data_IF_568241624263
#
_entry.id   IF_568241624263
#
_cell.length_a   1.000
_cell.length_b   1.000
_cell.length_c   1.000
_cell.angle_alpha   90.00
_cell.angle_beta   90.00
_cell.angle_gamma   90.00
#
_symmetry.space_group_name_H-M   'P 1'
#
loop_
_entity.id
_entity.type
_entity.pdbx_description
1 polymer ?
#
# COMPACT_ATOMS: atom_id res chain seq x y z
N UNK A 1 -49.96 -32.38 36.63
CA UNK A 1 -49.53 -32.28 34.88
C UNK A 1 -48.36 -31.00 34.91
N UNK A 2 -47.25 -32.15 34.66
CA UNK A 2 -46.24 -31.45 34.90
C UNK A 2 -45.50 -30.72 33.63
N UNK A 3 -45.20 -29.15 33.99
CA UNK A 3 -44.29 -28.30 32.92
C UNK A 3 -42.88 -28.92 33.01
N UNK A 4 -42.41 -29.17 31.75
CA UNK A 4 -41.02 -29.92 31.07
C UNK A 4 -40.54 -28.60 30.40
N UNK A 5 -39.50 -28.28 31.26
CA UNK A 5 -39.13 -26.46 30.72
C UNK A 5 -37.76 -27.21 29.96
N UNK A 6 -38.15 -27.25 28.24
CA UNK A 6 -36.51 -27.14 27.82
C UNK A 6 -35.52 -26.35 27.96
N UNK A 7 -34.53 -26.61 28.32
CA UNK A 7 -33.36 -25.94 28.66
C UNK A 7 -32.34 -25.88 27.12
N UNK A 8 -32.78 -24.92 26.41
CA UNK A 8 -31.90 -25.11 25.24
C UNK A 8 -30.27 -24.48 25.27
N UNK A 9 -29.97 -25.43 25.58
CA UNK A 9 -28.14 -25.47 25.39
C UNK A 9 -27.43 -25.07 24.37
N UNK A 10 -27.60 -23.46 24.44
CA UNK A 10 -26.39 -22.82 23.53
C UNK A 10 -24.99 -23.12 23.12
N UNK A 11 -24.97 -23.82 21.91
CA UNK A 11 -23.50 -24.06 21.75
C UNK A 11 -23.32 -23.16 21.61
N UNK A 12 -21.84 -22.35 22.39
CA UNK A 12 -20.97 -21.31 22.05
C UNK A 12 -19.98 -22.00 21.02
N UNK A 13 -20.14 -22.21 19.73
CA UNK A 13 -18.17 -22.39 19.02
C UNK A 13 -18.00 -21.23 18.89
N UNK A 14 -16.83 -21.53 19.80
CA UNK A 14 -15.28 -20.43 19.91
C UNK A 14 -15.27 -20.62 18.20
N UNK A 15 -15.29 -19.80 17.36
CA UNK A 15 -14.39 -20.24 16.39
C UNK A 15 -13.12 -19.79 16.90
N UNK A 16 -12.21 -20.55 17.32
CA UNK A 16 -10.63 -20.44 17.14
C UNK A 16 -10.38 -19.95 16.11
N UNK A 17 -10.18 -19.04 15.36
CA UNK A 17 -9.03 -18.56 14.27
C UNK A 17 -7.96 -18.87 15.06
N UNK A 18 -7.55 -20.36 14.31
CA UNK A 18 -6.19 -20.98 13.93
C UNK A 18 -4.87 -19.83 13.73
N UNK A 19 -4.18 -19.65 14.60
CA UNK A 19 -3.20 -18.92 13.57
C UNK A 19 -2.35 -20.08 12.79
N UNK A 20 -2.32 -19.93 11.37
CA UNK A 20 -1.45 -20.44 10.71
C UNK A 20 0.09 -20.41 10.47
N UNK A 21 0.91 -20.97 10.95
CA UNK A 21 2.58 -20.37 11.08
C UNK A 21 3.13 -21.12 10.01
N UNK A 22 4.10 -20.19 9.64
CA UNK A 22 5.01 -20.22 9.19
C UNK A 22 5.95 -20.93 9.44
N UNK A 23 7.09 -22.30 9.37
CA UNK A 23 7.70 -23.02 9.94
C UNK A 23 8.87 -22.57 9.43
N UNK A 24 8.75 -22.76 8.03
CA UNK A 24 9.84 -23.69 6.85
C UNK A 24 10.02 -21.97 5.78
N UNK A 25 10.95 -21.89 5.45
CA UNK A 25 11.32 -20.94 4.29
C UNK A 25 11.07 -21.03 3.41
N UNK A 26 10.03 -20.32 2.49
CA UNK A 26 9.60 -21.09 0.89
C UNK A 26 9.16 -20.27 0.22
N UNK A 27 8.11 -20.67 -0.44
CA UNK A 27 6.90 -19.36 -1.10
C UNK A 27 5.56 -19.44 -0.53
N UNK A 28 4.85 -18.65 -0.02
CA UNK A 28 3.44 -18.29 0.06
C UNK A 28 2.95 -19.91 -0.52
N UNK A 29 2.87 -20.08 -1.30
CA UNK A 29 1.94 -21.15 -2.33
C UNK A 29 2.49 -22.58 -2.01
N UNK A 30 3.44 -22.96 -1.13
CA UNK A 30 4.06 -23.86 -0.98
C UNK A 30 3.51 -24.78 0.37
N UNK A 31 3.21 -25.69 0.37
CA UNK A 31 2.56 -26.35 1.46
C UNK A 31 3.52 -26.61 2.71
N UNK A 32 4.56 -26.95 2.31
CA UNK A 32 5.67 -27.32 2.91
C UNK A 32 6.44 -26.24 3.94
N UNK A 33 5.81 -24.65 3.26
CA UNK A 33 6.68 -23.62 4.25
C UNK A 33 4.87 -23.41 5.58
N UNK A 34 3.87 -24.28 5.53
CA UNK A 34 3.16 -24.20 6.86
C UNK A 34 3.31 -25.36 7.63
N UNK A 35 3.04 -25.36 9.03
CA UNK A 35 3.30 -26.25 10.28
C UNK A 35 2.10 -26.99 10.00
N UNK A 36 1.00 -26.84 9.30
CA UNK A 36 0.26 -27.97 9.55
C UNK A 36 -0.11 -28.63 7.52
N UNK A 37 0.46 -27.65 6.76
CA UNK A 37 0.70 -28.26 5.42
C UNK A 37 -0.36 -27.72 4.88
N UNK A 38 -1.54 -26.82 5.54
CA UNK A 38 -2.52 -25.56 4.98
C UNK A 38 -1.85 -24.25 4.63
N UNK A 39 -1.97 -23.98 3.47
CA UNK A 39 -1.84 -22.47 2.78
C UNK A 39 -2.75 -21.61 3.60
N UNK A 40 -2.17 -20.14 4.30
CA UNK A 40 -3.61 -19.41 5.05
C UNK A 40 -4.82 -19.51 3.79
N UNK A 41 -6.17 -19.05 4.81
CA UNK A 41 -7.12 -19.07 4.10
C UNK A 41 -7.58 -17.89 4.44
N UNK A 42 -9.06 -17.38 4.25
CA UNK A 42 -9.82 -16.04 4.57
C UNK A 42 -10.16 -16.05 5.69
N UNK A 43 -9.72 -14.43 6.33
CA UNK A 43 -9.70 -14.93 8.12
C UNK A 43 -8.75 -15.47 8.69
N UNK A 44 -8.00 -16.41 8.41
CA UNK A 44 -7.05 -16.66 9.03
C UNK A 44 -6.09 -15.57 9.94
N UNK A 45 -5.34 -15.47 10.95
CA UNK A 45 -4.50 -15.17 11.64
C UNK A 45 -2.66 -15.34 10.99
N UNK A 46 -2.03 -15.13 10.64
CA UNK A 46 -0.93 -15.67 9.56
C UNK A 46 0.11 -15.23 10.92
N UNK A 47 1.52 -15.67 11.06
CA UNK A 47 2.42 -15.42 11.80
C UNK A 47 3.41 -16.38 10.88
N UNK A 48 4.79 -15.59 10.53
CA UNK A 48 5.99 -15.61 9.70
C UNK A 48 6.55 -15.35 11.25
N UNK A 49 7.02 -17.03 11.40
CA UNK A 49 8.19 -17.31 12.43
C UNK A 49 9.58 -16.82 12.77
N UNK A 50 10.01 -16.60 13.28
CA UNK A 50 11.97 -15.64 13.49
C UNK A 50 12.24 -17.06 13.00
N UNK A 51 13.88 -16.33 12.17
CA UNK A 51 14.34 -16.96 11.74
C UNK A 51 13.58 -17.86 9.98
N UNK A 52 12.27 -17.69 9.55
CA UNK A 52 12.05 -18.01 8.23
C UNK A 52 11.63 -16.56 7.16
N UNK A 53 12.06 -17.36 6.37
CA UNK A 53 11.95 -16.28 5.07
C UNK A 53 10.96 -16.75 4.29
N UNK A 54 10.09 -16.12 3.85
CA UNK A 54 8.39 -16.30 3.01
C UNK A 54 8.45 -15.49 1.95
N UNK A 55 8.56 -15.83 0.71
CA UNK A 55 8.41 -15.46 -0.31
C UNK A 55 6.48 -15.13 -1.20
N UNK A 56 6.04 -14.15 -1.07
CA UNK A 56 4.25 -14.00 -1.60
C UNK A 56 4.32 -14.19 -2.91
N UNK A 57 4.55 -15.42 -3.31
CA UNK A 57 3.94 -15.90 -4.71
C UNK A 57 2.80 -16.09 -5.43
N UNK A 58 1.61 -15.74 -4.70
CA UNK A 58 0.33 -15.86 -5.11
C UNK A 58 -0.61 -14.38 -4.30
N UNK A 59 -1.45 -14.45 -4.96
CA UNK A 59 -2.61 -13.13 -4.01
C UNK A 59 -3.14 -14.21 -2.62
N UNK A 60 -2.94 -13.27 -1.78
CA UNK A 60 -3.59 -14.22 -0.48
C UNK A 60 -5.44 -14.01 -0.33
N UNK A 61 -5.90 -14.84 0.21
CA UNK A 61 -7.27 -14.25 0.22
C UNK A 61 -7.48 -13.38 1.40
N UNK A 62 -8.55 -12.56 1.79
CA UNK A 62 -8.77 -11.44 3.21
C UNK A 62 -8.19 -12.38 4.06
N UNK A 63 -6.80 -11.90 4.88
CA UNK A 63 -6.52 -12.51 6.22
C UNK A 63 -7.23 -11.61 7.52
N UNK A 64 -7.01 -12.36 8.81
CA UNK A 64 -8.02 -11.62 9.87
C UNK A 64 -6.33 -11.26 10.12
N UNK A 65 -5.09 -11.28 9.69
CA UNK A 65 -4.30 -10.48 10.58
C UNK A 65 -2.81 -10.75 10.12
N UNK A 66 -1.60 -10.14 9.85
CA UNK A 66 -0.13 -11.15 9.93
C UNK A 66 0.42 -10.67 10.74
N UNK A 67 1.34 -11.36 11.37
CA UNK A 67 2.56 -11.61 12.21
C UNK A 67 3.99 -11.24 11.40
N UNK A 68 4.70 -10.83 11.28
CA UNK A 68 5.87 -11.28 11.01
C UNK A 68 7.04 -10.87 11.81
N UNK A 69 7.41 -11.80 12.36
CA UNK A 69 8.97 -12.15 13.23
C UNK A 69 10.12 -12.58 12.41
N UNK A 70 10.05 -13.29 11.07
CA UNK A 70 11.10 -13.58 9.96
C UNK A 70 11.19 -12.58 9.02
N UNK A 71 10.95 -12.84 7.70
CA UNK A 71 10.77 -12.05 7.16
C UNK A 71 9.41 -12.94 5.76
N UNK A 72 9.09 -11.60 5.42
CA UNK A 72 8.14 -11.94 4.15
C UNK A 72 8.49 -10.75 2.82
N UNK A 73 8.88 -11.48 1.75
CA UNK A 73 9.09 -10.44 0.39
C UNK A 73 8.55 -10.77 -0.36
N UNK A 74 7.97 -10.01 -1.49
CA UNK A 74 6.68 -10.44 -2.63
C UNK A 74 7.66 -10.62 -3.80
N UNK A 75 7.42 -12.16 -4.03
CA UNK A 75 7.78 -12.31 -6.05
C UNK A 75 7.57 -11.16 -7.09
N UNK A 76 8.63 -10.69 -7.56
CA UNK A 76 8.78 -9.61 -8.54
C UNK A 76 8.44 -10.76 -9.82
N UNK A 77 8.32 -11.82 -10.07
CA UNK A 77 7.94 -12.34 -11.28
C UNK A 77 6.65 -11.82 -11.72
N UNK A 78 5.74 -11.72 -11.28
CA UNK A 78 3.81 -11.79 -11.26
C UNK A 78 3.94 -10.60 -10.39
N UNK A 79 2.77 -10.05 -10.84
CA UNK A 79 1.87 -9.13 -9.65
C UNK A 79 1.14 -9.89 -8.64
N UNK A 80 0.92 -9.10 -7.47
CA UNK A 80 1.05 -9.97 -6.38
C UNK A 80 -0.18 -8.84 -5.46
N UNK A 81 -0.75 -9.23 -4.74
CA UNK A 81 -1.67 -8.32 -4.10
C UNK A 81 -1.60 -9.43 -2.59
N UNK A 82 -1.47 -8.65 -1.33
CA UNK A 82 -1.55 -9.26 0.35
C UNK A 82 -3.19 -8.38 0.39
N UNK A 83 -4.03 -9.26 0.79
CA UNK A 83 -5.03 -8.74 1.71
C UNK A 83 -5.20 -9.60 3.12
N UNK A 84 -5.36 -8.30 4.07
CA UNK A 84 -5.55 -8.74 5.53
C UNK A 84 -5.86 -7.27 6.51
N UNK A 85 -6.10 -7.79 7.39
CA UNK A 85 -7.04 -6.19 8.09
C UNK A 85 -5.45 -5.46 8.98
N UNK A 86 -4.84 -6.10 9.52
CA UNK A 86 -3.30 -5.75 9.68
C UNK A 86 -1.95 -6.42 9.39
N UNK A 87 -0.78 -5.69 9.51
CA UNK A 87 0.72 -6.13 9.86
C UNK A 87 1.21 -5.82 10.94
N UNK A 88 1.69 -6.69 11.35
CA UNK A 88 2.48 -6.73 12.72
C UNK A 88 3.92 -6.67 12.63
N UNK A 89 5.27 -6.04 12.07
CA UNK A 89 6.47 -6.42 11.71
C UNK A 89 7.52 -6.24 12.85
N UNK A 90 7.81 -7.32 12.97
CA UNK A 90 8.96 -7.74 14.23
C UNK A 90 10.18 -7.47 13.53
N UNK A 91 10.08 -8.29 12.44
CA UNK A 91 11.29 -8.97 11.52
C UNK A 91 11.18 -7.50 10.15
N UNK A 92 11.09 -8.15 8.89
CA UNK A 92 11.25 -7.45 7.88
C UNK A 92 10.04 -7.64 7.03
N UNK A 93 9.31 -6.63 6.54
CA UNK A 93 8.91 -6.62 5.22
C UNK A 93 9.27 -6.15 4.34
N UNK A 94 9.39 -6.65 3.01
CA UNK A 94 10.39 -6.05 1.90
C UNK A 94 9.60 -6.35 0.80
N UNK A 95 9.57 -5.14 -0.29
CA UNK A 95 8.81 -5.04 -1.31
C UNK A 95 9.77 -4.72 -2.59
N UNK A 96 11.33 -5.41 -2.76
CA UNK A 96 12.31 -4.43 -3.37
C UNK A 96 13.17 -4.16 -2.39
N UNK A 97 14.66 -3.35 -3.06
CA UNK A 97 15.66 -3.25 -2.25
C UNK A 97 16.12 -2.26 -2.92
N UNK A 98 16.82 -0.97 -2.40
CA UNK A 98 17.63 -0.01 -2.98
C UNK A 98 18.57 -0.23 -4.08
N UNK A 99 19.28 -1.81 -4.04
CA UNK A 99 19.72 -2.02 -5.33
C UNK A 99 18.92 -2.49 -6.25
N UNK A 100 18.20 -3.60 -5.74
CA UNK A 100 17.22 -4.27 -6.50
C UNK A 100 15.52 -3.85 -6.66
N UNK A 101 15.32 -2.65 -7.19
CA UNK A 101 13.75 -2.03 -6.65
C UNK A 101 12.82 -2.85 -7.55
N UNK A 102 11.51 -3.12 -7.07
CA UNK A 102 10.69 -4.18 -7.20
C UNK A 102 10.06 -3.62 -8.74
N UNK A 103 9.98 -4.28 -9.84
CA UNK A 103 9.30 -3.67 -11.07
C UNK A 103 7.98 -4.08 -11.71
N UNK A 104 7.77 -5.23 -10.65
CA UNK A 104 5.99 -5.99 -10.74
C UNK A 104 5.05 -5.25 -10.25
N UNK A 105 3.88 -5.18 -10.25
CA UNK A 105 2.99 -4.32 -9.31
C UNK A 105 2.83 -5.14 -8.06
N UNK A 106 2.82 -5.06 -6.92
CA UNK A 106 2.71 -5.25 -5.65
C UNK A 106 1.45 -3.79 -4.78
N UNK A 107 0.31 -5.07 -4.54
CA UNK A 107 -0.60 -4.05 -3.39
C UNK A 107 -0.50 -4.86 -1.91
N UNK A 108 -0.79 -4.09 -1.35
CA UNK A 108 -1.08 -4.25 0.37
C UNK A 108 -2.39 -3.67 0.57
N UNK A 109 -3.61 -4.41 0.09
CA UNK A 109 -4.93 -3.85 0.88
C UNK A 109 -5.40 -4.46 2.50
N UNK A 110 -5.91 -3.02 3.16
CA UNK A 110 -5.79 -3.08 4.24
C UNK A 110 -7.68 -3.51 4.45
N UNK A 111 -7.66 -4.27 4.37
CA UNK A 111 -9.39 -4.64 4.71
C UNK A 111 -10.43 -4.28 5.76
N UNK A 112 -10.94 -4.24 6.15
CA UNK A 112 -11.98 -3.73 7.10
C UNK A 112 -13.49 -4.68 7.38
N UNK A 113 -13.02 -5.78 7.94
CA UNK A 113 -14.41 -6.77 7.65
C UNK A 113 -14.96 -6.74 9.19
N UNK A 114 -14.76 -5.34 9.92
CA UNK A 114 -15.90 -4.72 11.12
C UNK A 114 -16.46 -6.05 12.19
N UNK A 115 -15.47 -5.92 13.46
CA UNK A 115 -16.31 -5.95 14.84
C UNK A 115 -15.26 -6.65 15.15
N UNK A 116 -15.13 -4.98 16.23
CA UNK A 116 -14.89 -4.95 17.94
C UNK A 116 -13.69 -5.82 18.84
N UNK A 117 -12.58 -6.79 17.64
CA UNK A 117 -10.99 -6.88 18.04
C UNK A 117 -10.60 -5.95 17.43
N UNK A 118 -9.70 -5.24 18.57
CA UNK A 118 -8.88 -4.00 18.24
C UNK A 118 -7.51 -4.84 18.70
N UNK A 119 -6.43 -5.06 17.43
CA UNK A 119 -5.32 -5.28 17.59
C UNK A 119 -4.87 -4.53 19.22
N UNK A 120 -4.83 -5.04 20.69
CA UNK A 120 -3.84 -4.03 21.53
C UNK A 120 -4.51 -2.77 21.71
N UNK A 121 -5.77 -2.12 21.05
CA UNK A 121 -6.70 -1.29 21.00
C UNK A 121 -5.45 -0.29 20.13
N UNK A 122 -4.96 -0.41 19.03
CA UNK A 122 -4.50 0.25 18.06
C UNK A 122 -5.29 0.28 16.76
N UNK A 123 -6.24 0.19 16.74
CA UNK A 123 -7.13 0.40 15.75
C UNK A 123 -7.33 -1.42 14.87
N UNK A 124 -8.36 -1.20 13.43
CA UNK A 124 -8.68 -2.98 12.43
C UNK A 124 -7.53 -2.61 11.91
N UNK A 125 -7.28 -1.42 11.38
CA UNK A 125 -6.38 -1.02 9.78
C UNK A 125 -5.16 -0.79 10.46
N UNK A 126 -3.72 -1.25 10.05
CA UNK A 126 -2.51 -0.36 9.90
C UNK A 126 -1.27 -1.80 9.29
N UNK A 127 -0.06 -0.86 8.89
CA UNK A 127 1.42 -1.65 9.35
C UNK A 127 1.94 -1.10 10.75
N UNK A 128 2.09 -1.79 11.34
CA UNK A 128 3.05 -1.80 12.89
C UNK A 128 4.04 -1.87 13.10
N UNK A 129 5.15 -1.35 13.32
CA UNK A 129 6.54 -1.70 13.74
C UNK A 129 7.26 -1.47 15.24
N UNK A 130 7.20 -3.36 15.26
CA UNK A 130 7.49 -3.37 16.30
C UNK A 130 9.26 -3.66 16.93
N UNK A 131 10.05 -2.67 16.48
CA UNK A 131 11.32 -3.14 16.31
C UNK A 131 11.56 -3.91 15.01
N UNK A 132 10.83 -3.75 13.95
CA UNK A 132 11.14 -4.57 12.56
C UNK A 132 11.02 -3.53 11.56
N UNK A 133 11.30 -3.75 10.34
CA UNK A 133 11.81 -2.78 9.33
C UNK A 133 10.61 -2.92 8.07
N UNK A 134 10.32 -2.30 7.25
CA UNK A 134 10.02 -2.20 6.25
C UNK A 134 10.30 -1.50 5.51
N UNK A 135 10.48 -2.35 4.09
CA UNK A 135 11.16 -2.15 3.34
C UNK A 135 10.15 -2.21 1.49
N UNK A 136 9.86 -0.70 1.12
CA UNK A 136 9.50 -0.23 -0.28
C UNK A 136 10.17 0.07 -1.36
N UNK A 137 10.73 -0.71 -2.07
CA UNK A 137 11.75 0.27 -3.27
C UNK A 137 10.59 -0.34 -4.47
N UNK A 138 10.11 0.63 -5.17
CA UNK A 138 9.76 0.36 -6.39
C UNK A 138 10.67 0.99 -7.51
N UNK A 139 10.09 1.58 -8.86
CA UNK A 139 10.69 1.19 -10.10
C UNK A 139 11.05 2.66 -10.46
N UNK A 140 9.72 3.68 -9.68
CA UNK A 140 10.19 5.02 -9.71
C UNK A 140 11.02 5.58 -8.87
N UNK A 141 11.59 6.89 -9.28
CA UNK A 141 12.79 7.50 -8.37
C UNK A 141 12.40 9.05 -8.35
N UNK A 142 12.11 9.59 -9.46
CA UNK A 142 11.78 10.74 -9.56
C UNK A 142 10.15 10.69 -9.48
N UNK A 143 10.06 10.65 -8.12
CA UNK A 143 8.36 10.45 -7.65
C UNK A 143 7.71 11.77 -7.81
N UNK A 144 8.54 12.86 -8.02
CA UNK A 144 7.73 14.48 -7.72
C UNK A 144 8.74 15.35 -7.72
N UNK A 145 8.31 16.60 -8.45
CA UNK A 145 8.77 17.50 -9.36
C UNK A 145 8.28 19.10 -8.80
N UNK A 146 8.38 20.13 -9.65
CA UNK A 146 8.26 21.35 -9.13
C UNK A 146 7.73 22.38 -10.58
N UNK A 147 6.50 22.83 -10.38
CA UNK A 147 6.64 23.35 -11.69
C UNK A 147 8.10 24.26 -12.08
N UNK A 148 7.47 24.76 -13.18
CA UNK A 148 8.94 25.20 -13.93
C UNK A 148 8.15 26.82 -13.82
N UNK A 149 6.95 27.32 -14.33
CA UNK A 149 6.14 28.57 -14.44
C UNK A 149 5.26 27.74 -13.72
N UNK A 150 3.95 29.23 -13.35
CA UNK A 150 2.88 29.08 -12.66
C UNK A 150 1.79 28.65 -14.16
N UNK A 151 1.09 27.76 -13.28
CA UNK A 151 -0.45 26.78 -14.13
C UNK A 151 -1.28 27.80 -13.84
N UNK A 152 -1.53 28.26 -14.73
CA UNK A 152 -3.17 29.36 -14.59
C UNK A 152 -3.92 28.13 -14.43
N UNK A 153 -5.47 28.65 -13.67
CA UNK A 153 -6.79 27.78 -13.81
C UNK A 153 -7.07 28.28 -15.32
N UNK A 154 -7.77 26.81 -15.42
CA UNK A 154 -8.08 26.40 -16.99
C UNK A 154 -7.19 26.44 -17.86
N UNK A 155 -5.82 26.52 -17.33
CA UNK A 155 -4.74 25.63 -18.16
C UNK A 155 -4.88 24.15 -18.49
N UNK A 156 -4.63 23.30 -19.73
CA UNK A 156 -4.29 21.78 -20.06
C UNK A 156 -3.02 21.94 -19.74
N UNK A 157 -2.50 21.89 -19.75
CA UNK A 157 -1.05 22.30 -20.13
C UNK A 157 0.35 22.98 -18.80
N UNK A 158 1.17 22.08 -17.95
CA UNK A 158 1.92 22.92 -17.45
C UNK A 158 3.64 22.34 -17.55
N UNK A 159 4.33 23.03 -17.34
CA UNK A 159 5.69 23.20 -17.26
C UNK A 159 6.33 23.00 -15.85
N UNK A 160 6.91 21.99 -15.83
CA UNK A 160 7.95 21.20 -14.58
C UNK A 160 9.41 21.04 -14.88
N UNK A 161 9.82 21.15 -13.76
CA UNK A 161 11.45 21.31 -14.11
C UNK A 161 12.17 19.81 -14.26
N UNK A 162 11.35 18.77 -13.82
CA UNK A 162 11.82 17.46 -14.37
C UNK A 162 10.64 16.25 -14.66
N UNK A 163 10.52 15.98 -15.75
CA UNK A 163 9.53 14.44 -16.19
C UNK A 163 10.11 13.54 -16.21
N UNK A 164 11.60 13.00 -16.12
CA UNK A 164 12.10 11.95 -16.54
C UNK A 164 11.29 10.67 -15.05
N UNK A 165 11.08 9.55 -16.30
CA UNK A 165 10.21 8.21 -15.64
C UNK A 165 8.90 8.47 -15.74
N UNK A 166 8.31 9.69 -15.99
CA UNK A 166 6.66 10.02 -15.86
C UNK A 166 6.32 9.02 -17.54
N UNK A 167 4.98 9.12 -17.38
CA UNK A 167 4.74 8.49 -19.50
C UNK A 167 2.92 8.72 -19.23
N UNK A 168 2.74 8.90 -20.40
CA UNK A 168 1.51 9.32 -20.72
C UNK A 168 0.35 7.97 -19.54
N UNK A 169 -0.65 8.17 -19.25
CA UNK A 169 -1.56 7.68 -18.55
C UNK A 169 -1.32 7.70 -17.17
N UNK A 170 -0.14 8.14 -16.73
CA UNK A 170 0.22 8.01 -14.96
C UNK A 170 -0.40 9.32 -14.56
N UNK A 171 -0.72 9.35 -13.57
CA UNK A 171 -1.95 10.00 -12.44
C UNK A 171 -1.23 11.00 -11.86
N UNK A 172 -1.38 12.09 -11.73
CA UNK A 172 -0.51 13.38 -10.86
C UNK A 172 -1.47 14.17 -10.08
N UNK A 173 -0.87 14.69 -8.98
CA UNK A 173 -1.59 15.06 -8.42
C UNK A 173 -0.57 16.95 -8.23
N UNK A 174 -1.18 17.89 -8.64
CA UNK A 174 -0.74 19.16 -7.89
C UNK A 174 -1.11 19.66 -7.17
N UNK A 175 -0.13 20.25 -5.69
CA UNK A 175 -0.15 20.60 -4.59
C UNK A 175 -1.01 22.02 -4.31
N UNK A 176 -1.68 22.40 -3.47
CA UNK A 176 -2.42 23.49 -3.32
C UNK A 176 -1.31 24.71 -3.45
N UNK A 177 -1.25 25.47 -3.97
CA UNK A 177 -0.38 27.04 -3.45
C UNK A 177 -0.64 27.93 -2.60
N UNK A 178 -2.01 27.58 -2.12
CA UNK A 178 -2.88 28.84 -1.32
C UNK A 178 -2.92 28.32 -0.11
N UNK A 179 -3.67 29.25 1.48
CA UNK A 179 -3.67 29.04 2.20
C UNK A 179 -4.99 27.82 2.75
N UNK A 180 -6.35 27.42 1.22
CA UNK A 180 -6.60 26.45 1.13
C UNK A 180 -6.51 25.16 0.94
N UNK A 181 -5.68 24.01 1.64
CA UNK A 181 -5.16 22.84 1.63
C UNK A 181 -6.03 22.05 0.41
N UNK A 182 -7.35 22.38 0.90
CA UNK A 182 -8.72 21.29 -0.51
C UNK A 182 -8.09 21.84 -2.03
N UNK A 183 -7.20 22.79 -2.68
CA UNK A 183 -7.12 23.26 -3.63
C UNK A 183 -6.49 22.32 -4.38
N UNK A 184 -5.38 21.16 -3.67
CA UNK A 184 -4.75 20.20 -4.60
C UNK A 184 -5.61 19.40 -5.56
N UNK A 185 -5.20 19.31 -6.71
CA UNK A 185 -6.26 18.32 -7.68
C UNK A 185 -5.50 17.53 -8.63
N UNK A 186 -6.19 16.32 -8.80
CA UNK A 186 -5.15 15.29 -9.58
C UNK A 186 -5.91 15.42 -10.88
N UNK A 187 -4.77 14.58 -12.23
CA UNK A 187 -4.83 14.52 -13.78
C UNK A 187 -3.97 13.60 -14.09
N UNK A 188 -4.99 13.85 -15.06
CA UNK A 188 -3.60 12.08 -15.66
C UNK A 188 -2.95 12.89 -17.25
N UNK A 189 -1.77 12.59 -17.19
CA UNK A 189 -1.20 12.59 -18.14
C UNK A 189 -0.94 11.99 -19.64
N UNK A 190 -2.10 13.09 -20.59
CA UNK A 190 -2.18 12.91 -22.04
C UNK A 190 -1.04 12.96 -23.08
N UNK A 191 -0.05 14.10 -22.74
CA UNK A 191 1.36 13.87 -23.27
C UNK A 191 2.23 14.34 -22.61
N UNK A 192 3.59 13.91 -23.04
CA UNK A 192 4.90 14.73 -22.54
C UNK A 192 5.98 15.05 -23.70
N UNK A 193 6.06 16.22 -23.91
CA UNK A 193 6.84 16.99 -24.71
C UNK A 193 7.89 17.63 -23.38
N UNK A 194 8.98 17.25 -24.03
CA UNK A 194 10.31 17.48 -22.50
C UNK A 194 9.62 17.88 -21.40
N UNK A 195 9.93 18.88 -20.62
CA UNK A 195 9.08 19.04 -19.68
C UNK A 195 7.50 20.02 -19.36
N UNK A 196 6.87 19.57 -20.66
CA UNK A 196 5.73 20.17 -20.71
C UNK A 196 5.01 18.58 -21.06
N UNK A 197 3.63 19.23 -19.68
CA UNK A 197 2.85 17.70 -19.73
C UNK A 197 1.31 18.19 -20.30
N UNK A 198 0.87 17.84 -20.58
CA UNK A 198 -0.81 17.84 -21.34
C UNK A 198 -1.51 17.04 -20.25
N UNK A 199 -2.53 18.06 -19.78
CA UNK A 199 -3.21 16.97 -19.05
C UNK A 199 -4.65 16.60 -19.95
N UNK A 200 -5.49 15.73 -18.77
CA UNK A 200 -7.16 15.16 -19.12
C UNK A 200 -8.14 16.32 -19.46
N UNK A 201 -7.72 16.98 -18.05
CA UNK A 201 -8.68 18.17 -17.72
C UNK A 201 -7.91 19.24 -17.29
N UNK A 202 -8.75 20.78 -17.73
CA UNK A 202 -8.02 21.75 -17.27
C UNK A 202 -8.51 21.73 -15.82
N UNK A 203 -6.99 22.96 -15.37
CA UNK A 203 -7.09 23.27 -14.02
C UNK A 203 -7.90 23.72 -13.41
N UNK A 204 -8.34 23.31 -12.19
CA UNK A 204 -9.73 24.26 -11.39
C UNK A 204 -8.98 25.88 -10.81
N UNK A 205 -7.65 25.30 -10.16
CA UNK A 205 -7.40 26.56 -9.31
C UNK A 205 -6.04 26.88 -10.24
N UNK A 206 -5.21 27.86 -9.77
CA UNK A 206 -3.89 28.37 -10.39
C UNK A 206 -2.83 27.52 -8.87
N UNK A 207 -1.97 27.40 -9.67
CA UNK A 207 -0.86 26.61 -8.71
C UNK A 207 0.82 27.36 -9.09
N UNK A 208 1.04 27.94 -8.25
CA UNK A 208 2.24 29.22 -8.28
C UNK A 208 3.57 28.42 -8.58
N UNK A 209 4.33 29.16 -9.79
CA UNK A 209 5.52 28.14 -10.30
C UNK A 209 6.21 29.07 -10.20
N UNK A 210 6.88 30.16 -9.08
CA UNK A 210 7.85 31.24 -9.01
C UNK A 210 8.74 31.21 -7.99
N UNK A 211 9.97 31.64 -7.81
CA UNK A 211 10.72 31.75 -7.01
C UNK A 211 10.44 33.04 -6.44
N UNK A 212 9.79 33.28 -5.22
CA UNK A 212 9.56 35.21 -4.73
C UNK A 212 10.60 35.50 -3.42
N UNK A 213 11.16 36.36 -3.57
CA UNK A 213 12.06 36.86 -2.37
C UNK A 213 13.40 35.69 -2.14
N UNK A 214 14.10 34.78 -2.83
CA UNK A 214 14.92 34.21 -2.81
C UNK A 214 14.32 32.74 -2.00
N UNK A 215 12.81 32.56 -1.46
CA UNK A 215 11.80 31.45 -1.52
C UNK A 215 11.39 30.98 -2.37
N UNK A 216 11.71 29.63 -2.81
CA UNK A 216 11.26 28.42 -3.80
C UNK A 216 10.22 28.11 -3.28
N UNK A 217 8.66 28.55 -3.81
CA UNK A 217 7.70 28.97 -3.75
C UNK A 217 6.97 28.05 -4.78
N UNK A 218 7.35 27.37 -5.70
CA UNK A 218 7.20 26.67 -7.02
C UNK A 218 5.99 25.23 -6.30
N UNK A 219 4.97 25.09 -6.99
CA UNK A 219 3.89 24.14 -6.48
C UNK A 219 4.44 22.85 -6.75
N UNK A 220 4.48 21.87 -5.68
CA UNK A 220 5.07 20.50 -5.94
C UNK A 220 3.95 19.86 -6.84
N UNK A 221 4.57 19.26 -8.06
CA UNK A 221 3.52 18.26 -8.77
C UNK A 221 4.09 17.06 -8.45
N UNK A 222 2.88 15.57 -7.66
CA UNK A 222 3.21 14.20 -7.47
C UNK A 222 3.23 13.27 -8.16
N UNK A 223 4.00 12.50 -8.48
CA UNK A 223 3.29 10.96 -9.48
C UNK A 223 2.43 10.23 -8.26
N UNK A 224 1.12 10.19 -9.02
CA UNK A 224 0.32 9.21 -7.71
C UNK A 224 0.53 8.05 -8.64
N UNK A 225 0.67 7.24 -9.97
CA UNK A 225 1.06 5.95 -10.44
C UNK A 225 2.31 5.34 -9.68
N UNK A 226 2.21 4.30 -9.11
CA UNK A 226 2.92 3.67 -7.91
C UNK A 226 2.81 2.12 -8.88
N UNK A 227 3.63 1.13 -8.99
CA UNK A 227 3.72 -0.35 -8.79
C UNK A 227 3.74 -0.66 -7.65
N UNK A 228 4.46 -0.18 -6.61
CA UNK A 228 3.72 -0.27 -5.03
C UNK A 228 2.72 0.49 -4.46
N UNK A 229 1.60 -0.19 -3.86
CA UNK A 229 0.47 0.50 -3.04
C UNK A 229 0.21 -0.03 -2.11
N UNK A 230 -0.36 0.81 -1.36
CA UNK A 230 -1.14 0.66 0.46
C UNK A 230 -2.41 1.25 -0.07
N UNK A 231 -3.30 0.39 0.22
CA UNK A 231 -4.26 0.95 0.27
C UNK A 231 -5.91 0.33 1.10
#
# INVERSE_FOLDING_TARGET
>A
MFHLSLLAAAACFSVNVLAEEAVSSGNWSDSSTWAGGNIPEAGDQVTINNDVDVVLDTDTPELGGLTISGKLSFSDDVDQELSTEWILIFGELEIGTEANPHTSNASITLVDNGKDEQLMGMGHRGIMLSGGTLNLHGNITNSRTKLAETAEKGSSTIIVANTDQWKVGDEIVLASTDFEPRQAETRHITAISGNSISLDEPLEYMHFGEITYEVDERGEVGLLTRNIKVQ
#
